data_IF_550691036156
#
_entry.id   IF_550691036156
#
_cell.length_a   1.000
_cell.length_b   1.000
_cell.length_c   1.000
_cell.angle_alpha   90.00
_cell.angle_beta   90.00
_cell.angle_gamma   90.00
#
_symmetry.space_group_name_H-M   'P 1'
#
loop_
_entity.id
_entity.type
_entity.pdbx_description
1 polymer ?
#
# COMPACT_ATOMS: atom_id res chain seq x y z
N UNK A 1 4.78 -28.25 41.07
CA UNK A 1 4.24 -27.12 41.30
C UNK A 1 5.48 -25.93 40.44
N UNK A 2 4.35 -25.44 39.39
CA UNK A 2 4.52 -24.48 38.33
C UNK A 2 5.68 -23.25 39.40
N UNK A 3 6.42 -22.67 38.77
CA UNK A 3 7.19 -21.48 38.98
C UNK A 3 7.23 -20.31 37.73
N UNK A 4 6.10 -19.75 37.68
CA UNK A 4 6.31 -18.67 36.58
C UNK A 4 7.33 -17.61 37.41
N UNK A 5 8.07 -17.26 36.60
CA UNK A 5 9.79 -16.29 36.22
C UNK A 5 9.74 -15.32 35.26
N UNK A 6 9.15 -13.89 35.11
CA UNK A 6 8.80 -12.95 34.49
C UNK A 6 9.98 -12.62 33.61
N UNK A 7 9.54 -12.50 32.33
CA UNK A 7 10.36 -11.96 31.36
C UNK A 7 10.74 -10.36 31.97
N UNK A 8 11.74 -10.06 31.34
CA UNK A 8 12.21 -8.18 30.87
C UNK A 8 13.74 -8.36 30.69
N UNK A 9 14.45 -8.04 29.72
CA UNK A 9 14.20 -6.64 29.18
C UNK A 9 14.66 -6.19 27.89
N UNK A 10 13.69 -5.84 26.67
CA UNK A 10 14.23 -5.80 25.21
C UNK A 10 15.25 -4.74 25.36
N UNK A 11 15.96 -5.33 24.82
CA UNK A 11 17.60 -4.48 24.32
C UNK A 11 17.13 -3.18 23.83
N UNK A 12 17.17 -1.76 24.33
CA UNK A 12 17.58 -0.72 22.92
C UNK A 12 16.89 0.63 24.34
N UNK A 13 16.82 0.65 25.29
CA UNK A 13 16.40 1.94 26.02
C UNK A 13 17.99 2.61 26.24
N UNK A 14 18.60 3.73 26.07
CA UNK A 14 19.70 4.32 26.05
C UNK A 14 18.65 5.61 27.17
N UNK A 15 18.91 5.18 28.52
CA UNK A 15 18.69 6.12 29.41
C UNK A 15 19.73 7.63 29.69
N UNK A 16 19.26 8.49 29.54
CA UNK A 16 19.82 9.72 30.24
C UNK A 16 19.24 10.00 31.07
N UNK A 17 20.45 10.00 32.18
CA UNK A 17 20.04 10.40 33.45
C UNK A 17 20.68 11.78 33.29
N UNK A 18 19.59 12.65 33.87
CA UNK A 18 20.48 13.83 34.52
C UNK A 18 19.97 14.33 35.64
N UNK A 19 20.69 14.71 36.48
CA UNK A 19 20.88 15.14 37.97
C UNK A 19 20.16 16.36 38.09
N UNK A 20 19.11 16.29 39.03
CA UNK A 20 18.35 17.38 39.32
C UNK A 20 18.92 18.16 40.35
N UNK A 21 19.43 18.75 40.19
CA UNK A 21 19.75 20.08 41.86
C UNK A 21 18.77 19.68 42.96
N UNK A 22 19.01 19.38 43.94
CA UNK A 22 18.29 19.45 45.33
C UNK A 22 18.02 21.19 45.71
N UNK A 23 16.63 20.66 45.90
CA UNK A 23 15.78 22.31 46.62
C UNK A 23 16.24 22.56 47.70
N UNK A 24 17.17 22.32 48.59
CA UNK A 24 17.41 22.25 49.99
C UNK A 24 18.82 21.52 49.99
N UNK A 25 19.74 21.89 50.92
CA UNK A 25 20.93 21.38 51.18
C UNK A 25 21.55 19.78 51.81
N UNK A 26 19.67 19.37 52.51
CA UNK A 26 19.85 18.11 53.41
C UNK A 26 19.63 17.23 52.49
N UNK A 27 18.87 16.99 51.03
CA UNK A 27 18.26 16.46 50.36
C UNK A 27 18.96 15.67 49.28
N UNK A 28 19.24 14.10 49.66
CA UNK A 28 20.42 13.05 48.49
C UNK A 28 19.55 13.42 47.03
N UNK A 29 20.45 13.90 45.80
CA UNK A 29 20.19 14.09 44.53
C UNK A 29 19.17 12.74 43.94
N UNK A 30 18.05 13.15 43.40
CA UNK A 30 17.37 12.13 42.78
C UNK A 30 17.38 12.07 41.54
N UNK A 31 17.99 10.63 40.94
CA UNK A 31 17.84 10.47 39.47
C UNK A 31 16.73 10.27 38.74
N UNK A 32 15.82 10.99 38.00
CA UNK A 32 14.91 11.31 37.21
C UNK A 32 15.29 10.89 35.82
N UNK A 33 14.96 9.45 35.81
CA UNK A 33 15.23 9.00 34.37
C UNK A 33 13.79 9.36 33.91
N UNK A 34 14.21 10.11 32.71
CA UNK A 34 13.45 10.15 31.76
C UNK A 34 13.53 9.18 30.75
N UNK A 35 12.31 8.68 30.64
CA UNK A 35 12.56 8.34 29.32
C UNK A 35 12.63 8.74 28.05
N UNK A 36 14.02 8.58 27.46
CA UNK A 36 13.65 9.50 25.72
C UNK A 36 12.61 9.38 24.96
N UNK A 37 12.22 9.91 24.43
CA UNK A 37 10.72 9.75 23.50
C UNK A 37 10.89 8.52 22.52
N UNK A 38 11.00 7.47 22.29
CA UNK A 38 10.86 6.78 21.93
C UNK A 38 10.33 6.95 20.05
N UNK A 39 11.28 7.09 19.34
CA UNK A 39 11.15 7.70 17.86
C UNK A 39 9.25 7.03 17.50
N UNK A 40 8.70 8.12 17.56
CA UNK A 40 7.50 7.83 16.76
C UNK A 40 7.72 7.54 15.33
N UNK A 41 7.90 6.58 14.76
CA UNK A 41 8.21 6.38 13.46
C UNK A 41 6.30 5.86 13.46
N UNK A 42 6.12 6.97 13.00
CA UNK A 42 4.69 6.64 12.40
C UNK A 42 4.74 5.11 11.26
N UNK A 43 3.58 4.41 11.42
CA UNK A 43 2.92 3.30 10.81
C UNK A 43 3.09 3.88 9.38
N UNK A 44 3.39 3.16 8.18
CA UNK A 44 1.76 2.09 7.81
C UNK A 44 2.72 1.53 7.07
N UNK A 45 2.66 -0.12 7.22
CA UNK A 45 2.68 -0.97 6.90
C UNK A 45 4.55 -0.95 5.60
N UNK A 46 5.61 -0.85 6.05
CA UNK A 46 6.77 -0.71 5.47
C UNK A 46 7.21 -2.11 4.88
N UNK A 47 7.54 -2.92 4.01
CA UNK A 47 7.58 -3.64 3.75
C UNK A 47 9.37 -4.31 4.19
N UNK A 48 9.26 -5.42 4.69
CA UNK A 48 10.94 -5.52 4.85
C UNK A 48 12.27 -5.86 4.22
N UNK A 49 11.70 -6.20 2.95
CA UNK A 49 12.47 -6.48 2.37
C UNK A 49 12.16 -6.28 0.75
N UNK A 50 13.00 -6.08 -0.23
CA UNK A 50 12.98 -5.93 -1.53
C UNK A 50 12.39 -7.16 -2.11
N UNK A 51 10.96 -7.43 -3.10
CA UNK A 51 10.38 -8.37 -3.30
C UNK A 51 11.64 -8.82 -4.79
N UNK A 52 11.98 -10.18 -5.09
CA UNK A 52 13.01 -10.60 -6.28
C UNK A 52 11.99 -10.47 -7.46
N UNK A 53 13.22 -10.40 -8.57
CA UNK A 53 12.30 -10.44 -9.56
C UNK A 53 11.54 -11.13 -10.66
N UNK A 54 12.01 -12.43 -10.04
CA UNK A 54 10.89 -13.86 -9.88
C UNK A 54 9.31 -13.18 -9.26
N UNK A 55 9.18 -12.83 -8.38
CA UNK A 55 8.20 -12.72 -7.64
C UNK A 55 7.33 -11.12 -7.81
N UNK A 56 7.82 -10.40 -8.62
CA UNK A 56 7.27 -8.99 -9.45
C UNK A 56 7.02 -9.71 -10.39
N UNK A 57 7.44 -10.57 -11.02
CA UNK A 57 6.98 -11.18 -12.30
C UNK A 57 5.56 -12.04 -12.33
N UNK A 58 6.06 -13.11 -11.55
CA UNK A 58 4.98 -13.52 -11.24
C UNK A 58 3.34 -12.51 -10.66
N UNK A 59 3.50 -11.80 -9.90
CA UNK A 59 2.41 -10.64 -9.95
C UNK A 59 1.84 -10.66 -11.37
N UNK A 60 2.77 -9.92 -12.15
CA UNK A 60 2.05 -9.30 -13.64
C UNK A 60 1.29 -10.24 -14.19
N UNK A 61 1.56 -11.39 -14.44
CA UNK A 61 1.17 -12.43 -15.54
C UNK A 61 -0.31 -12.11 -15.70
N UNK A 62 -1.42 -11.76 -14.20
CA UNK A 62 -2.67 -11.43 -15.05
C UNK A 62 -2.82 -9.83 -15.38
N UNK A 63 -1.82 -8.84 -15.48
CA UNK A 63 -1.78 -7.78 -16.53
C UNK A 63 -2.00 -8.13 -17.91
N UNK A 64 -2.49 -8.67 -18.61
CA UNK A 64 -2.55 -8.92 -20.11
C UNK A 64 -3.30 -8.12 -20.64
N UNK A 65 -3.51 -7.36 -20.99
CA UNK A 65 -4.64 -6.84 -22.33
C UNK A 65 -5.19 -7.51 -23.20
N UNK A 66 -6.50 -7.25 -23.72
CA UNK A 66 -6.89 -8.20 -24.13
C UNK A 66 -7.64 -7.68 -25.54
N UNK A 67 -7.54 -7.64 -26.69
CA UNK A 67 -8.01 -7.30 -27.87
C UNK A 67 -9.26 -7.36 -27.65
N UNK A 68 -10.28 -6.34 -27.82
CA UNK A 68 -11.65 -6.55 -28.31
C UNK A 68 -12.01 -7.12 -29.56
N UNK A 69 -13.24 -8.04 -29.81
CA UNK A 69 -13.20 -8.70 -30.87
C UNK A 69 -13.57 -7.40 -31.52
N UNK A 70 -13.19 -7.11 -32.87
CA UNK A 70 -13.93 -6.36 -33.89
C UNK A 70 -14.57 -7.27 -34.82
N UNK A 71 -15.66 -6.59 -35.49
CA UNK A 71 -16.41 -7.45 -36.39
C UNK A 71 -16.44 -6.56 -37.49
N UNK A 72 -16.64 -6.80 -38.76
CA UNK A 72 -16.72 -6.21 -40.21
C UNK A 72 -18.58 -5.71 -40.03
N UNK A 73 -18.36 -3.97 -40.48
CA UNK A 73 -19.75 -3.42 -40.80
C UNK A 73 -20.50 -3.94 -42.01
N UNK A 74 -21.71 -4.78 -42.15
CA UNK A 74 -22.16 -5.02 -43.44
C UNK A 74 -22.63 -4.25 -44.05
N UNK A 75 -22.85 -2.94 -43.96
CA UNK A 75 -23.11 -1.44 -44.79
C UNK A 75 -21.85 -0.70 -45.45
N UNK A 76 -20.79 -0.64 -44.39
CA UNK A 76 -19.54 0.36 -45.01
C UNK A 76 -18.60 -0.36 -45.20
N UNK A 77 -17.80 -1.89 -44.55
CA UNK A 77 -16.80 -2.95 -44.63
C UNK A 77 -16.37 -2.37 -43.38
N UNK A 78 -16.34 -1.45 -42.43
CA UNK A 78 -15.59 -0.81 -41.49
C UNK A 78 -15.62 -1.63 -40.40
N UNK A 79 -14.27 -1.71 -39.51
CA UNK A 79 -14.55 -2.31 -38.56
C UNK A 79 -14.95 -1.67 -37.51
N UNK A 80 -15.81 -2.74 -36.52
CA UNK A 80 -16.60 -1.94 -35.42
C UNK A 80 -16.63 -2.70 -34.33
N UNK A 81 -16.65 -2.25 -32.95
CA UNK A 81 -17.10 -3.35 -32.03
C UNK A 81 -18.28 -4.29 -31.81
N UNK A 82 -18.06 -5.25 -31.51
CA UNK A 82 -19.25 -6.08 -31.33
C UNK A 82 -20.60 -5.43 -30.42
N UNK A 83 -21.94 -5.71 -31.08
CA UNK A 83 -22.85 -5.05 -30.59
C UNK A 83 -23.00 -3.54 -29.88
N UNK A 84 -21.99 -2.91 -30.52
CA UNK A 84 -21.88 -1.19 -30.94
C UNK A 84 -22.63 -0.72 -32.17
N UNK A 85 -23.24 0.48 -32.57
CA UNK A 85 -23.06 1.08 -33.55
C UNK A 85 -22.16 1.43 -34.25
N UNK A 86 -22.14 1.26 -35.54
CA UNK A 86 -21.22 1.94 -36.67
C UNK A 86 -21.17 3.29 -36.55
N UNK A 87 -19.60 3.48 -36.18
CA UNK A 87 -19.27 4.78 -36.25
C UNK A 87 -19.71 5.86 -37.57
N UNK A 88 -19.49 5.07 -38.24
CA UNK A 88 -19.22 5.98 -39.96
C UNK A 88 -20.96 5.95 -40.45
N UNK A 89 -21.68 4.55 -40.61
CA UNK A 89 -22.85 4.76 -40.71
C UNK A 89 -24.16 4.75 -40.40
N UNK A 90 -23.87 4.83 -38.90
CA UNK A 90 -24.94 4.98 -38.31
C UNK A 90 -25.54 4.05 -37.91
N UNK A 91 -25.73 3.02 -38.43
CA UNK A 91 -26.37 1.82 -38.80
C UNK A 91 -26.27 0.88 -37.56
N UNK A 92 -27.24 0.46 -37.26
CA UNK A 92 -27.21 -0.89 -36.22
C UNK A 92 -28.48 -2.05 -36.90
N UNK A 93 -28.29 -3.15 -36.89
CA UNK A 93 -28.98 -4.31 -37.13
C UNK A 93 -29.77 -4.11 -38.61
N UNK A 94 -29.34 -3.18 -39.65
CA UNK A 94 -29.74 -3.11 -41.13
C UNK A 94 -30.70 -1.84 -40.99
N UNK A 95 -30.95 -1.00 -39.81
CA UNK A 95 -31.88 0.10 -38.82
C UNK A 95 -30.82 1.08 -38.95
N UNK A 96 -30.96 2.52 -39.65
CA UNK A 96 -30.21 3.75 -39.34
C UNK A 96 -30.87 4.46 -38.14
N UNK A 97 -29.69 4.30 -37.02
CA UNK A 97 -30.85 4.60 -35.46
C UNK A 97 -29.92 5.86 -35.12
N UNK A 98 -29.25 6.69 -35.79
CA UNK A 98 -28.73 8.01 -35.84
C UNK A 98 -28.92 8.72 -37.44
N UNK A 99 -29.56 9.57 -37.35
CA UNK A 99 -29.54 11.09 -38.02
C UNK A 99 -28.07 11.19 -38.04
N UNK A 100 -27.40 11.40 -38.67
CA UNK A 100 -25.99 12.02 -39.17
C UNK A 100 -26.61 13.08 -39.85
#
# INVERSE_FOLDING_TARGET
MPADGAYGAPSGSRLVCRRTAASRLTDPPAWICQNAPDKEVGMMAVPFRRTSKTRKRLRRTHFKLQVPGMVQCPNCGEWKLAHRVCKACGTYKGRDVVNK
#
